data_IF_110560572391
#
_entry.id   IF_110560572391
#
_cell.length_a   1.000
_cell.length_b   1.000
_cell.length_c   1.000
_cell.angle_alpha   90.00
_cell.angle_beta   90.00
_cell.angle_gamma   90.00
#
_symmetry.space_group_name_H-M   'P 1'
#
loop_
_entity.id
_entity.type
_entity.pdbx_description
1 polymer ?
#
# COMPACT_ATOMS: atom_id res chain seq x y z
N UNK A 1 -7.63 18.61 3.88
CA UNK A 1 -6.39 19.27 3.69
C UNK A 1 -5.68 20.21 4.87
N UNK A 2 -6.02 20.61 6.21
CA UNK A 2 -5.30 20.64 6.80
C UNK A 2 -4.07 20.12 7.23
N UNK A 3 -4.12 18.79 7.57
CA UNK A 3 -3.42 17.49 8.09
C UNK A 3 -2.13 17.55 6.94
N UNK A 4 -2.59 17.34 5.44
CA UNK A 4 -1.72 17.08 4.16
C UNK A 4 -0.71 18.42 4.61
N UNK A 5 -1.20 19.75 4.55
CA UNK A 5 -0.46 20.89 4.61
C UNK A 5 0.55 21.24 5.71
N UNK A 6 0.10 20.46 6.91
CA UNK A 6 0.86 20.30 8.24
C UNK A 6 1.59 19.75 8.07
N UNK A 7 1.90 18.07 7.83
CA UNK A 7 2.94 17.29 7.61
C UNK A 7 3.73 17.55 6.42
N UNK A 8 2.80 17.82 5.72
CA UNK A 8 4.23 18.95 4.93
C UNK A 8 4.73 19.83 4.88
N UNK A 9 4.36 21.37 5.60
CA UNK A 9 4.86 22.26 6.19
C UNK A 9 5.30 21.95 7.42
N UNK A 10 5.97 20.87 8.09
CA UNK A 10 6.24 20.50 9.55
C UNK A 10 7.69 20.05 8.75
N UNK A 11 7.45 19.13 7.59
CA UNK A 11 9.02 18.20 7.28
C UNK A 11 9.49 18.57 6.51
N UNK A 12 10.06 19.52 5.76
CA UNK A 12 10.84 19.53 4.73
C UNK A 12 10.49 18.70 3.57
N UNK A 13 9.74 17.93 3.53
CA UNK A 13 9.51 16.37 2.71
C UNK A 13 8.91 17.49 1.10
N UNK A 14 9.93 16.16 -0.24
CA UNK A 14 9.95 16.59 -1.07
C UNK A 14 8.43 16.55 -1.30
N UNK A 15 7.68 17.81 -1.53
CA UNK A 15 6.54 17.52 -2.53
C UNK A 15 6.18 17.07 -3.34
N UNK A 16 5.34 15.48 -3.62
CA UNK A 16 5.21 14.85 -4.58
C UNK A 16 3.77 14.68 -5.10
N UNK A 17 2.87 15.52 -4.37
CA UNK A 17 1.85 15.85 -4.54
C UNK A 17 0.84 15.97 -6.05
N UNK A 18 1.58 16.59 -6.80
CA UNK A 18 1.82 17.33 -8.32
C UNK A 18 2.03 15.57 -9.19
N UNK A 19 2.27 14.94 -8.32
CA UNK A 19 2.78 13.70 -9.79
C UNK A 19 1.78 12.65 -9.12
N UNK A 20 1.38 12.84 -8.11
CA UNK A 20 0.40 11.57 -7.23
C UNK A 20 -1.02 11.82 -8.00
N UNK A 21 -1.63 12.52 -8.45
CA UNK A 21 -3.16 12.44 -9.49
C UNK A 21 -2.70 13.34 -10.36
N UNK A 22 -1.97 12.77 -11.55
CA UNK A 22 -2.15 13.28 -12.94
C UNK A 22 -2.47 12.43 -13.56
N UNK A 23 -3.19 12.62 -14.75
CA UNK A 23 -4.62 11.78 -15.59
C UNK A 23 -3.50 10.20 -16.33
N UNK A 24 -2.13 9.67 -15.93
CA UNK A 24 -1.76 8.86 -16.18
C UNK A 24 -0.20 8.77 -15.33
N UNK A 25 0.37 7.54 -14.74
CA UNK A 25 1.58 7.16 -14.12
C UNK A 25 2.79 7.44 -14.82
N UNK A 26 2.66 8.09 -15.78
CA UNK A 26 4.11 8.29 -16.21
C UNK A 26 5.31 9.21 -15.59
N UNK A 27 4.67 10.34 -15.28
CA UNK A 27 5.41 11.32 -14.60
C UNK A 27 6.04 10.77 -13.24
N UNK A 28 4.81 10.26 -12.16
CA UNK A 28 4.45 9.07 -11.01
C UNK A 28 5.94 8.49 -11.05
N UNK A 29 6.01 7.77 -11.97
CA UNK A 29 7.03 6.25 -12.12
C UNK A 29 8.72 7.35 -12.96
N UNK A 30 8.44 8.35 -13.54
CA UNK A 30 9.65 8.81 -13.69
C UNK A 30 10.15 10.04 -13.06
N UNK A 31 9.81 10.40 -11.85
CA UNK A 31 10.10 11.08 -10.57
C UNK A 31 10.24 9.88 -10.01
N UNK A 32 9.37 8.79 -9.47
CA UNK A 32 10.01 8.38 -8.00
C UNK A 32 11.58 7.16 -8.44
N UNK A 33 11.62 7.00 -9.92
CA UNK A 33 12.76 6.11 -10.78
C UNK A 33 14.04 7.29 -9.87
N UNK A 34 13.75 8.12 -9.67
CA UNK A 34 14.79 8.72 -9.43
C UNK A 34 15.76 9.14 -8.01
N UNK A 35 14.96 8.46 -7.07
CA UNK A 35 15.14 8.40 -5.81
C UNK A 35 15.13 6.78 -5.37
N UNK A 36 14.80 6.45 -6.59
CA UNK A 36 15.51 4.68 -5.84
C UNK A 36 14.16 3.70 -5.21
N UNK A 37 12.62 4.74 -5.35
CA UNK A 37 11.64 4.03 -4.79
C UNK A 37 11.44 2.84 -4.63
N UNK A 38 11.40 1.88 -3.85
CA UNK A 38 11.37 0.38 -4.24
C UNK A 38 10.22 -0.49 -2.98
N UNK A 39 9.46 0.51 -2.16
CA UNK A 39 8.87 -0.61 -1.70
C UNK A 39 8.10 -1.29 -1.72
N UNK A 40 7.25 -0.58 -2.87
CA UNK A 40 6.15 -1.75 -3.70
C UNK A 40 6.53 -2.99 -3.91
N UNK A 41 7.88 -3.21 -3.79
CA UNK A 41 8.74 -4.33 -4.67
C UNK A 41 8.94 -5.43 -3.11
N UNK A 42 9.13 -4.58 -2.08
CA UNK A 42 9.03 -5.27 -1.00
C UNK A 42 7.47 -5.99 -0.72
N UNK A 43 6.57 -5.32 -0.50
CA UNK A 43 4.98 -5.25 -0.32
C UNK A 43 4.83 -7.18 -1.92
N UNK A 44 5.31 -6.61 -2.68
CA UNK A 44 4.92 -7.87 -3.75
C UNK A 44 5.37 -9.04 -3.41
N UNK A 45 6.60 -9.12 -2.59
CA UNK A 45 7.03 -10.46 -1.72
C UNK A 45 6.09 -10.41 -0.83
N UNK A 46 5.95 -9.81 0.07
CA UNK A 46 5.84 -10.33 1.65
C UNK A 46 4.08 -9.99 1.58
N UNK A 47 3.54 -9.42 0.33
CA UNK A 47 1.78 -9.74 0.39
C UNK A 47 1.87 -10.73 -0.56
N UNK A 48 2.24 -11.19 -1.46
CA UNK A 48 2.09 -12.41 -1.70
C UNK A 48 2.01 -14.00 -1.13
N UNK A 49 3.49 -13.87 -0.10
CA UNK A 49 3.52 -15.00 1.04
C UNK A 49 1.99 -14.97 2.05
N UNK A 50 1.75 -13.58 1.91
CA UNK A 50 0.65 -13.40 3.66
C UNK A 50 -0.95 -14.18 2.42
N UNK A 51 -0.68 -13.73 1.13
CA UNK A 51 -2.11 -14.45 0.50
C UNK A 51 -1.95 -15.81 0.52
N UNK A 52 -0.86 -16.44 -0.08
CA UNK A 52 -0.38 -18.00 0.03
C UNK A 52 -1.34 -18.36 1.80
N UNK A 53 -0.60 -18.18 2.54
CA UNK A 53 -0.50 -18.12 4.08
C UNK A 53 -2.11 -17.73 4.35
N UNK A 54 -2.48 -16.98 3.83
CA UNK A 54 -4.53 -16.39 4.42
C UNK A 54 -5.56 -17.96 3.47
N UNK A 55 -5.05 -18.16 2.58
CA UNK A 55 -5.56 -18.74 1.93
C UNK A 55 -5.18 -20.59 2.10
N UNK A 56 -4.26 -20.58 2.90
CA UNK A 56 -4.13 -21.99 3.37
C UNK A 56 -4.87 -22.42 4.58
N UNK A 57 -5.01 -21.18 5.57
CA UNK A 57 -6.02 -20.78 6.56
C UNK A 57 -7.06 -21.18 6.84
N UNK A 58 -7.59 -20.58 5.48
CA UNK A 58 -8.78 -20.66 5.10
C UNK A 58 -9.84 -22.13 5.26
N UNK A 59 -10.91 -22.18 5.32
CA UNK A 59 -11.97 -22.71 5.13
C UNK A 59 -11.97 -23.82 3.87
N UNK A 60 -12.26 -24.49 3.58
CA UNK A 60 -12.28 -25.42 2.50
C UNK A 60 -13.57 -24.98 1.13
N UNK A 61 -14.76 -24.76 2.28
CA UNK A 61 -15.27 -24.14 1.76
C UNK A 61 -14.82 -22.62 0.85
N UNK A 62 -14.29 -21.87 1.60
CA UNK A 62 -13.99 -20.59 0.79
C UNK A 62 -12.74 -20.60 0.00
N UNK A 63 -12.01 -21.58 -0.68
CA UNK A 63 -11.17 -21.71 -1.38
C UNK A 63 -11.76 -21.25 -3.01
N UNK A 64 -12.78 -21.61 -2.57
CA UNK A 64 -13.75 -21.05 -4.09
C UNK A 64 -14.06 -19.73 -4.51
N UNK A 65 -13.78 -19.13 -3.45
CA UNK A 65 -14.25 -17.13 -3.15
C UNK A 65 -12.97 -16.76 -3.79
N UNK A 66 -13.38 -15.73 -4.69
CA UNK A 66 -11.71 -14.75 -4.91
C UNK A 66 -11.29 -14.28 -3.82
N UNK A 67 -9.93 -14.63 -3.76
CA UNK A 67 -9.33 -13.07 -2.41
C UNK A 67 -9.56 -12.19 -2.98
N UNK A 68 -9.83 -11.14 -1.81
CA UNK A 68 -9.89 -9.99 -1.89
C UNK A 68 -8.73 -9.04 -1.44
N UNK A 69 -7.63 -8.39 -2.05
CA UNK A 69 -7.32 -7.20 -1.38
C UNK A 69 -7.53 -6.26 -1.42
N UNK A 70 -7.62 -5.30 -0.66
CA UNK A 70 -7.97 -3.72 -0.43
C UNK A 70 -6.85 -3.30 -0.17
N UNK A 71 -6.28 -2.70 -1.21
CA UNK A 71 -4.95 -1.41 -1.14
C UNK A 71 -5.22 -0.26 -0.92
N UNK A 72 -4.78 0.48 0.54
CA UNK A 72 -5.00 1.52 0.67
C UNK A 72 -4.18 2.50 0.65
N UNK A 73 -4.37 3.99 -0.35
CA UNK A 73 -3.24 4.99 -0.21
C UNK A 73 -3.00 3.89 -1.71
N UNK A 74 -3.65 3.33 -2.86
CA UNK A 74 -3.05 3.06 -3.98
C UNK A 74 -2.58 3.73 -5.28
N UNK A 75 -2.94 4.75 -4.88
CA UNK A 75 -2.07 5.98 -6.43
C UNK A 75 -2.93 5.12 -7.63
N UNK A 76 -2.24 4.86 -8.51
CA UNK A 76 -2.67 3.73 -9.90
C UNK A 76 -2.34 3.01 -9.29
N UNK A 77 -2.54 1.93 -8.42
CA UNK A 77 -2.59 0.62 -8.43
C UNK A 77 -1.38 -0.38 -8.21
N UNK A 78 -0.24 0.12 -7.76
CA UNK A 78 0.89 -0.55 -8.07
C UNK A 78 1.17 -1.44 -7.58
N UNK A 79 0.76 -2.20 -5.89
CA UNK A 79 0.87 -3.04 -5.11
C UNK A 79 -0.35 -4.41 -5.85
N UNK A 80 -1.47 -3.32 -6.31
CA UNK A 80 -2.49 -4.40 -7.11
C UNK A 80 -1.80 -5.10 -8.38
N UNK A 81 -1.37 -4.39 -9.37
CA UNK A 81 -0.35 -4.47 -10.33
C UNK A 81 1.12 -5.80 -10.28
N UNK A 82 1.63 -5.67 -8.96
CA UNK A 82 2.37 -6.78 -8.62
C UNK A 82 1.79 -7.48 -7.99
N UNK A 83 0.84 -7.93 -7.64
CA UNK A 83 -0.20 -9.36 -6.90
C UNK A 83 -0.35 -9.79 -8.02
N UNK A 84 -1.00 -8.79 -9.37
CA UNK A 84 -2.12 -9.88 -10.06
C UNK A 84 -1.32 -9.86 -11.45
N UNK A 85 -0.31 -9.77 -11.78
CA UNK A 85 0.57 -10.07 -12.70
C UNK A 85 2.03 -10.32 -12.74
N UNK A 86 2.11 -11.13 -13.93
CA UNK A 86 3.38 -11.43 -14.09
C UNK A 86 4.51 -10.30 -14.30
N UNK A 87 4.82 -9.56 -13.33
CA UNK A 87 5.71 -8.20 -13.84
C UNK A 87 6.64 -7.62 -12.19
N UNK A 88 7.67 -6.92 -12.51
CA UNK A 88 8.50 -6.54 -11.36
C UNK A 88 8.01 -4.98 -11.56
N UNK A 89 8.71 -4.19 -10.20
CA UNK A 89 8.70 -2.21 -10.63
C UNK A 89 9.69 -1.87 -11.35
N UNK A 90 10.66 -2.94 -11.65
CA UNK A 90 11.53 -2.21 -12.37
C UNK A 90 11.04 -2.60 -13.72
N UNK A 91 10.49 -3.34 -14.35
CA UNK A 91 9.64 -3.50 -15.61
C UNK A 91 9.01 -2.11 -15.73
N UNK A 92 8.12 -2.06 -14.33
CA UNK A 92 7.02 -1.00 -14.71
C UNK A 92 7.85 0.25 -14.91
N UNK A 93 8.94 0.91 -14.44
CA UNK A 93 10.02 1.59 -14.10
C UNK A 93 10.34 1.91 -16.02
N UNK A 94 10.90 0.51 -16.80
CA UNK A 94 11.35 0.56 -17.84
C UNK A 94 10.37 0.97 -18.83
N UNK A 95 8.79 0.41 -18.97
CA UNK A 95 7.66 0.27 -19.72
C UNK A 95 7.26 1.96 -19.17
N UNK A 96 7.07 2.51 -17.99
CA UNK A 96 6.76 4.33 -18.14
C UNK A 96 7.90 5.09 -18.35
N UNK A 97 8.84 4.59 -18.52
CA UNK A 97 10.25 5.63 -19.19
C UNK A 97 10.27 5.25 -20.81
N UNK A 98 9.27 4.30 -21.51
CA UNK A 98 10.05 4.25 -22.74
C UNK A 98 9.64 5.22 -23.63
N UNK A 99 10.19 5.44 -24.45
CA UNK A 99 9.76 6.08 -25.93
C UNK A 99 8.50 6.29 -26.29
N UNK A 100 8.48 4.74 -26.72
CA UNK A 100 7.01 4.16 -27.45
C UNK A 100 5.70 4.43 -26.59
N UNK A 101 6.14 4.61 -25.61
CA UNK A 101 4.63 5.42 -24.53
C UNK A 101 5.09 6.80 -24.68
N UNK A 102 5.50 7.37 -25.23
CA UNK A 102 5.87 9.15 -24.46
C UNK A 102 4.69 9.60 -25.43
N UNK A 103 3.94 9.12 -26.51
CA UNK A 103 3.26 9.85 -27.67
C UNK A 103 2.28 9.78 -27.51
N UNK A 104 1.35 8.33 -26.59
CA UNK A 104 0.23 8.28 -26.19
C UNK A 104 -0.60 9.02 -25.09
N UNK A 105 -1.61 9.37 -25.27
CA UNK A 105 -2.45 9.87 -24.68
C UNK A 105 -2.63 9.08 -23.62
N UNK A 106 -3.45 9.95 -22.67
CA UNK A 106 -4.17 8.90 -20.98
C UNK A 106 -4.65 7.81 -21.33
N UNK A 107 -5.37 8.33 -22.06
CA UNK A 107 -6.79 7.14 -22.78
C UNK A 107 -6.05 6.23 -23.35
N UNK A 108 -5.35 5.97 -24.20
CA UNK A 108 -4.45 4.87 -25.39
C UNK A 108 -3.31 4.35 -24.50
N UNK A 109 -2.62 5.21 -23.56
CA UNK A 109 -1.67 4.77 -22.55
C UNK A 109 -2.85 3.58 -21.81
N UNK A 110 -4.12 3.96 -20.77
CA UNK A 110 -4.45 2.60 -20.06
C UNK A 110 -4.94 1.74 -21.15
N UNK A 111 -5.47 1.72 -22.17
CA UNK A 111 -5.66 0.35 -22.90
C UNK A 111 -4.42 -0.05 -23.32
N UNK A 112 -3.25 0.18 -23.73
CA UNK A 112 -2.04 -0.33 -23.63
C UNK A 112 -1.93 -0.90 -22.75
N UNK A 113 -1.80 -0.38 -21.69
CA UNK A 113 -1.72 -1.17 -20.72
C UNK A 113 -2.33 -2.02 -20.36
N UNK A 114 -3.87 -2.04 -20.21
CA UNK A 114 -4.51 -3.01 -20.34
C UNK A 114 -4.87 -4.58 -21.09
N UNK A 115 -4.18 -4.10 -22.51
CA UNK A 115 -3.51 -5.45 -23.20
C UNK A 115 -1.94 -5.90 -22.72
N UNK A 116 -1.04 -5.10 -22.76
CA UNK A 116 0.03 -5.19 -21.50
C UNK A 116 0.13 -6.25 -20.88
N UNK A 117 -0.65 -5.81 -19.82
CA UNK A 117 -1.05 -6.87 -18.12
C UNK A 117 -1.78 -7.62 -18.52
N UNK A 118 -2.98 -7.92 -19.26
CA UNK A 118 -3.99 -8.69 -19.44
C UNK A 118 -3.13 -10.19 -19.86
N UNK A 119 -2.36 -10.31 -21.12
CA UNK A 119 -1.48 -11.15 -21.20
C UNK A 119 -0.80 -11.98 -19.97
N UNK A 120 -0.01 -10.90 -19.11
CA UNK A 120 0.74 -11.46 -17.69
C UNK A 120 -0.34 -11.78 -16.52
N UNK A 121 -1.65 -12.07 -16.56
CA UNK A 121 -2.64 -11.99 -15.56
C UNK A 121 -2.07 -13.42 -15.16
N UNK A 122 -1.60 -13.67 -13.43
CA UNK A 122 -1.83 -14.71 -12.55
C UNK A 122 -3.10 -15.48 -12.74
N UNK A 123 -2.67 -17.07 -12.81
CA UNK A 123 -4.19 -17.60 -12.53
C UNK A 123 -4.42 -17.41 -11.36
N UNK A 124 -3.81 -17.05 -10.45
CA UNK A 124 -4.96 -17.28 -8.99
C UNK A 124 -4.62 -15.70 -8.68
N UNK A 125 -4.88 -14.93 -9.56
CA UNK A 125 -4.79 -13.06 -9.39
C UNK A 125 -5.55 -13.05 -8.25
N UNK A 126 -5.43 -12.17 -6.98
CA UNK A 126 -6.22 -11.80 -6.25
C UNK A 126 -7.48 -10.72 -7.14
N UNK A 127 -8.50 -10.49 -6.47
CA UNK A 127 -9.60 -9.08 -6.98
C UNK A 127 -8.75 -8.30 -6.02
N UNK A 128 -8.67 -6.79 -6.48
CA UNK A 128 -8.14 -5.61 -6.25
C UNK A 128 -9.05 -5.11 -5.70
N UNK A 129 -9.10 -4.40 -4.89
CA UNK A 129 -10.33 -2.88 -4.68
C UNK A 129 -8.91 -2.13 -4.06
N UNK A 130 -9.08 -0.53 -5.26
CA UNK A 130 -7.91 0.42 -4.63
C UNK A 130 -8.82 1.76 -3.62
N UNK A 131 -8.04 2.15 -2.89
CA UNK A 131 -8.49 3.34 -2.15
C UNK A 131 -7.80 4.52 -2.07
N UNK A 132 -8.04 5.69 -2.57
CA UNK A 132 -7.07 6.58 -2.30
C UNK A 132 -8.07 7.96 -3.02
N UNK A 133 -7.32 8.57 -2.66
CA UNK A 133 -8.29 10.33 -2.58
C UNK A 133 -7.68 10.73 -4.01
N UNK A 134 -6.72 10.69 -4.85
CA UNK A 134 -6.20 11.22 -6.50
C UNK A 134 -7.06 10.24 -7.33
N UNK A 135 -7.99 11.15 -7.67
CA UNK A 135 -9.24 10.84 -8.49
C UNK A 135 -8.74 10.12 -9.42
N UNK A 136 -7.60 10.65 -10.60
CA UNK A 136 -7.51 10.41 -12.08
C UNK A 136 -6.58 9.44 -11.48
N UNK A 137 -5.82 9.02 -10.65
CA UNK A 137 -5.39 7.40 -10.49
C UNK A 137 -6.10 6.65 -10.20
N UNK A 138 -6.96 7.02 -9.64
CA UNK A 138 -8.09 5.81 -9.01
C UNK A 138 -8.81 5.15 -10.31
N UNK A 139 -9.09 6.57 -11.42
CA UNK A 139 -9.79 6.67 -12.66
C UNK A 139 -8.87 5.63 -13.60
N UNK A 140 -7.54 6.02 -13.59
CA UNK A 140 -6.95 5.07 -14.72
C UNK A 140 -6.52 3.67 -14.12
N UNK A 141 -6.60 3.32 -12.97
CA UNK A 141 -6.08 1.50 -12.73
C UNK A 141 -7.31 1.56 -13.11
N UNK A 142 -8.40 1.78 -13.45
CA UNK A 142 -9.65 1.30 -13.49
C UNK A 142 -9.71 0.89 -14.86
N UNK A 143 -9.59 2.33 -15.83
CA UNK A 143 -9.40 1.75 -17.13
C UNK A 143 -8.51 0.88 -18.03
N UNK A 144 -7.62 0.97 -16.89
CA UNK A 144 -6.24 0.01 -17.17
C UNK A 144 -6.59 -1.86 -17.08
N UNK A 145 -7.80 -1.69 -16.06
CA UNK A 145 -7.98 -2.91 -15.26
C UNK A 145 -7.21 -3.14 -14.55
N UNK A 146 -6.27 -2.30 -13.66
CA UNK A 146 -5.11 -2.83 -12.97
C UNK A 146 -6.35 -3.25 -11.35
N UNK A 147 -7.30 -2.33 -11.34
CA UNK A 147 -8.15 -2.39 -10.16
C UNK A 147 -8.93 -3.24 -10.92
N UNK A 148 -9.83 -3.75 -10.07
CA UNK A 148 -10.95 -4.61 -10.47
C UNK A 148 -12.53 -3.68 -9.59
N UNK A 149 -12.19 -2.93 -8.29
CA UNK A 149 -12.84 -1.77 -8.34
C UNK A 149 -11.98 -0.62 -7.45
N UNK A 150 -12.46 0.54 -7.69
CA UNK A 150 -11.52 1.72 -7.18
C UNK A 150 -12.55 2.52 -6.87
N UNK A 151 -12.28 3.72 -5.33
CA UNK A 151 -12.81 4.49 -4.93
C UNK A 151 -12.15 5.34 -4.68
N UNK A 152 -12.16 7.08 -4.87
CA UNK A 152 -11.42 8.57 -4.35
C UNK A 152 -11.88 8.71 -3.31
N UNK A 153 -11.66 8.32 -2.41
CA UNK A 153 -12.78 8.78 -1.29
C UNK A 153 -11.48 9.04 0.11
N UNK A 154 -12.13 10.22 0.65
CA UNK A 154 -11.09 10.96 1.51
C UNK A 154 -11.98 10.13 2.88
N UNK A 155 -11.22 8.91 4.06
CA UNK A 155 -11.48 8.48 5.03
C UNK A 155 -11.49 9.27 6.48
N UNK A 156 -10.35 10.19 6.24
CA UNK A 156 -10.01 10.91 7.29
C UNK A 156 -10.81 12.32 7.58
N UNK A 157 -11.86 12.42 6.65
CA UNK A 157 -12.71 13.54 6.47
C UNK A 157 -14.34 12.94 6.75
N UNK A 158 -14.42 12.05 5.74
CA UNK A 158 -15.94 11.61 5.48
C UNK A 158 -15.79 9.57 5.94
N UNK A 159 -17.32 9.41 5.93
CA UNK A 159 -17.64 8.28 6.13
C UNK A 159 -17.87 7.56 5.06
N UNK A 160 -17.35 6.16 5.08
CA UNK A 160 -17.28 5.39 3.49
C UNK A 160 -18.67 5.17 2.96
N UNK A 161 -18.75 5.75 1.66
CA UNK A 161 -20.10 5.88 0.41
C UNK A 161 -20.55 3.91 0.92
N UNK A 162 -22.13 3.95 0.72
CA UNK A 162 -22.44 2.29 0.55
C UNK A 162 -21.63 1.82 -0.58
N UNK A 163 -21.35 2.38 -1.64
CA UNK A 163 -20.74 1.78 -3.09
C UNK A 163 -18.86 1.04 -2.40
N UNK A 164 -18.54 1.79 -1.62
CA UNK A 164 -16.74 1.32 -0.78
C UNK A 164 -17.37 0.25 0.22
N UNK A 165 -18.86 0.73 1.10
CA UNK A 165 -18.90 -0.70 1.99
C UNK A 165 -19.00 -1.58 1.59
N UNK A 166 -19.99 -1.99 0.33
CA UNK A 166 -20.15 -2.96 -0.37
C UNK A 166 -18.94 -3.74 -1.39
N UNK A 167 -18.24 -2.69 -1.93
CA UNK A 167 -17.18 -3.46 -2.19
C UNK A 167 -15.94 -4.21 -1.30
N UNK A 168 -15.97 -3.38 -0.28
CA UNK A 168 -14.84 -3.92 0.60
C UNK A 168 -15.42 -5.30 1.83
N UNK A 169 -16.92 -5.33 1.78
CA UNK A 169 -16.85 -6.30 2.81
C UNK A 169 -16.37 -8.05 2.06
N UNK A 170 -16.02 -8.37 3.42
CA UNK A 170 -15.43 -9.75 3.20
C UNK A 170 -13.72 -9.57 2.57
N UNK A 171 -13.78 -8.52 2.66
CA UNK A 171 -11.56 -8.28 2.36
C UNK A 171 -10.92 -9.43 3.02
N UNK A 172 -10.12 -10.02 2.38
CA UNK A 172 -9.39 -10.84 3.01
C UNK A 172 -8.07 -10.69 3.30
N UNK A 173 -7.39 -9.57 2.76
CA UNK A 173 -6.11 -8.60 3.06
C UNK A 173 -6.71 -6.98 3.07
N UNK A 174 -6.26 -6.33 3.96
CA UNK A 174 -5.84 -5.37 3.48
C UNK A 174 -4.31 -4.42 3.38
N UNK A 175 -3.91 -4.21 2.37
CA UNK A 175 -2.25 -3.63 2.11
C UNK A 175 -2.29 -2.11 2.27
N UNK A 176 -1.09 -1.61 2.47
CA UNK A 176 -0.89 -0.39 2.61
C UNK A 176 0.86 -0.47 2.33
N UNK A 177 1.64 0.47 1.66
CA UNK A 177 2.76 0.94 1.13
C UNK A 177 3.12 2.27 1.35
N UNK A 178 3.34 2.89 2.53
CA UNK A 178 3.82 4.22 2.67
C UNK A 178 2.91 5.48 2.82
N UNK A 179 1.74 4.88 3.37
CA UNK A 179 0.15 5.33 3.35
C UNK A 179 0.13 5.87 5.02
N UNK A 180 1.03 5.21 5.71
CA UNK A 180 0.77 5.75 7.27
C UNK A 180 1.50 6.88 7.58
N UNK A 181 0.67 7.77 8.12
CA UNK A 181 1.43 9.30 8.16
C UNK A 181 0.34 10.46 7.58
N UNK A 182 -0.33 9.80 6.11
CA UNK A 182 -1.17 10.77 5.70
C UNK A 182 -2.32 10.12 5.90
N UNK A 183 -3.12 8.26 6.07
CA UNK A 183 -3.98 8.30 7.03
C UNK A 183 -3.57 7.52 8.13
N UNK A 184 -5.00 8.09 9.17
CA UNK A 184 -4.83 7.76 10.59
C UNK A 184 -5.39 6.73 11.23
N UNK A 185 -5.73 6.46 12.43
CA UNK A 185 -6.59 4.86 12.97
C UNK A 185 -7.88 5.48 12.72
N UNK A 186 -8.45 6.79 12.40
CA UNK A 186 -9.44 7.11 11.44
C UNK A 186 -10.06 6.70 10.68
N UNK A 187 -9.28 6.55 9.55
CA UNK A 187 -9.18 5.52 8.40
C UNK A 187 -9.38 4.07 8.49
N UNK A 188 -8.46 3.28 9.29
CA UNK A 188 -8.85 2.14 10.20
C UNK A 188 -9.77 1.45 10.40
N UNK A 189 -10.56 2.65 11.99
CA UNK A 189 -11.70 2.03 12.08
C UNK A 189 -13.34 2.37 11.33
N UNK A 190 -13.06 3.30 10.15
CA UNK A 190 -13.93 3.15 8.81
C UNK A 190 -14.21 2.42 8.39
N UNK A 191 -13.18 1.69 7.52
CA UNK A 191 -12.97 0.45 7.04
C UNK A 191 -12.99 -0.55 7.51
N UNK A 192 -12.69 -1.11 8.87
CA UNK A 192 -13.05 -2.23 9.89
C UNK A 192 -14.29 -1.93 10.11
N UNK A 193 -15.57 -1.18 9.90
CA UNK A 193 -16.67 -1.41 10.30
C UNK A 193 -17.35 -1.57 8.90
N UNK A 194 -16.85 -2.01 8.03
CA UNK A 194 -17.45 -2.38 6.41
C UNK A 194 -16.70 -3.46 6.19
N UNK A 195 -15.16 -3.99 6.48
CA UNK A 195 -14.87 -5.21 5.69
C UNK A 195 -15.15 -6.45 6.89
N UNK A 196 -16.25 -6.25 7.90
CA UNK A 196 -15.92 -7.24 8.28
C UNK A 196 -17.32 -8.52 7.02
N UNK A 197 -16.80 -9.88 6.96
CA UNK A 197 -17.92 -10.68 6.54
C UNK A 197 -19.17 -11.01 6.91
N UNK A 198 -19.71 -11.94 6.27
CA UNK A 198 -21.23 -12.06 6.76
C UNK A 198 -20.60 -13.40 8.08
N UNK A 199 -19.72 -13.79 8.13
CA UNK A 199 -19.62 -14.44 9.52
C UNK A 199 -18.86 -13.77 10.56
N UNK A 200 -18.36 -12.27 10.23
CA UNK A 200 -17.81 -11.62 11.39
C UNK A 200 -16.18 -11.23 10.94
N UNK A 201 -15.97 -12.31 10.24
CA UNK A 201 -14.52 -12.66 9.97
C UNK A 201 -13.78 -11.01 9.31
N UNK A 202 -12.89 -10.46 9.80
CA UNK A 202 -11.88 -10.06 9.91
C UNK A 202 -10.69 -9.63 8.70
N UNK A 203 -10.33 -9.18 8.27
CA UNK A 203 -9.08 -9.36 7.10
C UNK A 203 -7.85 -9.37 8.03
N UNK A 204 -6.67 -9.58 7.12
CA UNK A 204 -5.41 -9.73 7.90
C UNK A 204 -5.28 -8.06 7.01
N UNK A 205 -3.84 -7.56 7.88
CA UNK A 205 -3.63 -6.16 7.30
C UNK A 205 -2.38 -6.00 7.67
N UNK A 206 -1.92 -6.05 6.22
CA UNK A 206 -0.09 -5.94 5.95
C UNK A 206 0.27 -4.26 6.02
N UNK A 207 0.49 -3.78 7.04
CA UNK A 207 1.37 -2.24 6.36
C UNK A 207 3.27 -1.65 6.50
N UNK A 208 3.72 -1.42 5.61
CA UNK A 208 4.70 -0.63 5.70
C UNK A 208 4.60 0.70 5.94
N UNK A 209 4.85 1.08 7.44
CA UNK A 209 5.35 2.46 7.90
C UNK A 209 6.43 2.82 7.59
N UNK A 210 6.84 3.82 8.10
CA UNK A 210 8.57 4.99 7.77
C UNK A 210 8.24 4.61 9.43
N UNK A 211 9.80 4.38 10.21
CA UNK A 211 10.07 4.23 11.33
C UNK A 211 10.61 5.54 11.85
N UNK A 212 9.92 6.67 11.33
CA UNK A 212 9.65 8.06 12.19
C UNK A 212 8.36 7.71 12.55
N UNK A 213 7.07 7.17 12.15
CA UNK A 213 6.20 7.62 12.21
C UNK A 213 5.54 6.51 13.05
N UNK A 214 4.83 7.06 13.79
CA UNK A 214 4.22 6.00 15.09
C UNK A 214 3.32 5.16 14.34
N UNK A 215 2.86 3.78 14.73
CA UNK A 215 1.58 3.05 14.56
C UNK A 215 0.64 2.52 15.53
N UNK A 216 1.60 3.35 17.36
CA UNK A 216 1.05 2.87 18.37
C UNK A 216 -0.87 3.04 18.48
N UNK A 217 -1.36 4.61 17.86
CA UNK A 217 -2.93 4.76 17.98
C UNK A 217 -3.54 3.69 17.01
N UNK A 218 -2.94 3.35 15.78
CA UNK A 218 -3.50 2.28 14.75
C UNK A 218 -4.14 1.20 15.51
N UNK A 219 -2.76 0.69 16.00
CA UNK A 219 -2.63 -0.54 16.71
C UNK A 219 -3.45 -0.78 17.79
N UNK A 220 -3.92 0.42 18.98
CA UNK A 220 -4.50 0.12 19.65
C UNK A 220 -6.27 0.25 19.34
N UNK A 221 -6.71 1.19 17.91
CA UNK A 221 -7.98 0.90 17.42
C UNK A 221 -7.98 -0.24 16.99
N UNK A 222 -7.01 -0.87 16.08
CA UNK A 222 -6.84 -2.59 15.84
C UNK A 222 -7.62 -3.25 16.66
N UNK A 223 -6.82 -3.16 17.97
CA UNK A 223 -7.03 -4.32 19.14
C UNK A 223 -8.23 -4.31 19.42
N UNK A 224 -9.21 -2.52 19.34
CA UNK A 224 -10.76 -2.85 19.62
C UNK A 224 -11.47 -3.87 18.81
N UNK A 225 -10.96 -3.81 17.52
CA UNK A 225 -11.68 -5.12 16.98
C UNK A 225 -11.12 -6.64 17.39
N UNK A 226 -10.62 -6.59 18.16
CA UNK A 226 -9.63 -8.18 18.37
C UNK A 226 -8.64 -8.56 17.36
N UNK A 227 -8.11 -7.82 16.53
CA UNK A 227 -6.69 -7.64 16.11
C UNK A 227 -5.72 -7.25 16.74
N UNK A 228 -4.55 -8.19 16.87
CA UNK A 228 -3.52 -8.51 17.43
C UNK A 228 -2.52 -8.03 16.43
N UNK A 229 -1.81 -7.40 16.64
CA UNK A 229 -0.43 -6.43 15.74
C UNK A 229 1.08 -7.03 16.31
N UNK A 230 1.42 -7.33 15.18
CA UNK A 230 3.04 -8.10 15.24
C UNK A 230 3.61 -6.99 14.35
N UNK A 231 5.18 -6.67 14.93
CA UNK A 231 6.21 -5.90 14.33
C UNK A 231 7.01 -6.92 13.62
N UNK A 232 7.53 -6.95 12.75
CA UNK A 232 8.47 -7.84 12.17
C UNK A 232 10.18 -7.34 12.83
N UNK A 233 10.07 -8.33 13.77
CA UNK A 233 12.03 -7.50 14.51
C UNK A 233 13.13 -7.85 13.66
N UNK A 234 13.74 -7.25 14.09
CA UNK A 234 14.96 -7.00 13.86
C UNK A 234 15.79 -6.93 12.28
N UNK A 235 13.82 -6.58 11.11
CA UNK A 235 14.19 -6.41 9.81
C UNK A 235 13.30 -5.31 9.20
N UNK A 236 14.07 -4.11 8.73
CA UNK A 236 13.24 -3.24 8.04
C UNK A 236 13.58 -3.06 6.47
N UNK A 237 12.78 -2.24 5.93
CA UNK A 237 12.90 -2.29 4.13
C UNK A 237 13.04 -0.96 3.81
N UNK A 238 13.52 -1.00 2.79
CA UNK A 238 14.00 0.69 2.36
C UNK A 238 12.91 1.39 1.25
N UNK A 239 12.66 2.67 1.51
CA UNK A 239 11.64 2.42 0.58
C UNK A 239 12.03 3.77 -0.43
N UNK A 240 12.74 4.86 -0.06
CA UNK A 240 13.81 5.30 -1.09
C UNK A 240 14.83 6.36 -0.68
N UNK A 241 15.23 6.64 -1.38
CA UNK A 241 16.26 7.60 -1.29
C UNK A 241 15.69 9.22 -0.79
N UNK A 242 16.60 9.98 0.20
CA UNK A 242 16.05 11.28 0.94
C UNK A 242 16.60 12.29 -1.13
N UNK A 243 15.71 13.29 -0.71
CA UNK A 243 15.50 13.96 -1.63
C UNK A 243 16.73 15.07 -1.45
N UNK A 244 16.97 15.42 -0.25
CA UNK A 244 17.94 16.45 -0.22
C UNK A 244 18.24 16.38 1.28
N UNK A 245 19.32 17.01 1.89
CA UNK A 245 19.81 17.35 2.98
C UNK A 245 18.86 17.40 4.21
N UNK A 246 18.14 18.59 3.78
CA UNK A 246 17.05 19.07 4.47
C UNK A 246 16.24 18.00 4.77
N UNK A 247 16.12 17.38 4.34
CA UNK A 247 14.50 16.33 4.47
C UNK A 247 15.67 15.04 5.17
N UNK A 248 16.49 14.70 5.13
CA UNK A 248 17.69 13.65 5.68
C UNK A 248 17.70 14.49 7.03
N UNK A 249 18.44 15.58 7.25
CA UNK A 249 18.59 15.84 8.16
C UNK A 249 17.54 15.92 9.38
N UNK A 250 16.28 16.33 8.71
CA UNK A 250 14.72 16.55 9.49
C UNK A 250 14.23 14.81 10.17
N UNK A 251 14.57 13.97 9.28
CA UNK A 251 13.73 12.81 9.88
C UNK A 251 14.87 12.26 10.67
N UNK A 252 16.77 12.56 10.27
CA UNK A 252 17.10 11.64 11.58
C UNK A 252 17.23 12.26 13.08
N UNK A 253 16.95 13.39 13.37
CA UNK A 253 16.55 14.37 14.17
C UNK A 253 15.06 14.01 15.02
N UNK A 254 14.00 13.67 13.89
CA UNK A 254 13.05 12.81 14.92
C UNK A 254 13.04 11.47 15.41
N UNK A 255 13.88 10.71 14.53
CA UNK A 255 14.47 9.34 14.68
C UNK A 255 14.61 9.29 16.24
N UNK A 256 15.98 10.73 16.10
CA UNK A 256 16.52 10.41 17.65
C UNK A 256 15.92 11.00 18.57
N UNK A 257 15.03 11.90 18.42
CA UNK A 257 13.98 12.20 19.30
C UNK A 257 12.86 11.15 19.99
N UNK A 258 12.73 9.88 19.08
CA UNK A 258 12.12 8.55 19.29
C UNK A 258 12.95 7.36 19.79
N UNK A 259 14.19 7.91 19.96
CA UNK A 259 15.17 7.27 20.50
C UNK A 259 15.51 5.46 19.41
N UNK A 260 15.61 5.86 18.26
CA UNK A 260 15.45 5.02 17.49
C UNK A 260 16.88 4.71 16.67
N UNK A 261 17.42 4.09 16.68
CA UNK A 261 18.98 3.86 15.89
C UNK A 261 18.83 3.70 14.39
N UNK A 262 19.29 4.63 13.86
CA UNK A 262 19.82 5.13 12.29
C UNK A 262 20.49 4.22 11.80
N UNK A 263 21.85 3.69 12.55
CA UNK A 263 22.88 3.19 12.39
C UNK A 263 22.93 2.15 11.12
N UNK A 264 23.55 2.09 9.58
CA UNK A 264 23.41 1.68 8.54
C UNK A 264 21.96 1.89 7.46
N UNK A 265 21.09 2.72 7.93
CA UNK A 265 19.93 2.43 7.35
C UNK A 265 19.65 4.32 7.06
N UNK A 266 19.15 4.90 7.85
CA UNK A 266 18.78 6.64 7.49
C UNK A 266 19.76 7.36 7.38
N UNK A 267 21.03 6.85 8.69
CA UNK A 267 22.13 6.82 8.43
C UNK A 267 23.28 6.81 6.94
N UNK A 268 22.70 5.82 5.81
CA UNK A 268 23.16 5.56 4.63
C UNK A 268 22.09 6.35 3.74
N UNK A 269 21.07 7.43 4.12
CA UNK A 269 20.59 8.27 2.45
C UNK A 269 19.27 8.19 2.66
N UNK A 270 18.96 6.79 2.84
CA UNK A 270 17.33 6.10 2.69
C UNK A 270 16.29 6.20 3.43
N UNK A 271 15.15 6.12 3.22
CA UNK A 271 13.99 6.00 4.34
C UNK A 271 14.01 4.36 4.08
N UNK A 272 13.78 4.41 5.61
CA UNK A 272 13.35 2.83 6.11
C UNK A 272 11.85 2.74 6.57
N UNK A 273 11.13 1.53 6.59
CA UNK A 273 9.86 1.39 7.03
C UNK A 273 10.28 0.16 7.46
N UNK A 274 9.41 -0.01 8.72
CA UNK A 274 8.46 -1.38 9.23
C UNK A 274 7.55 -1.90 8.90
N UNK A 275 7.70 -3.67 9.14
CA UNK A 275 6.39 -4.11 8.40
C UNK A 275 5.54 -4.89 9.48
N UNK A 276 4.45 -3.91 9.59
CA UNK A 276 3.44 -4.38 10.57
C UNK A 276 2.57 -5.48 9.77
N UNK A 277 1.92 -6.78 10.64
CA UNK A 277 0.91 -7.36 10.31
C UNK A 277 -0.29 -7.46 11.38
N UNK A 278 -1.12 -7.51 11.24
CA UNK A 278 -2.44 -7.10 12.19
C UNK A 278 -3.25 -8.40 11.59
N UNK A 279 -4.08 -9.39 12.55
CA UNK A 279 -4.42 -10.28 12.72
C UNK A 279 -5.57 -11.25 13.67
N UNK A 280 -6.70 -11.06 13.48
CA UNK A 280 -7.64 -11.74 14.39
C UNK A 280 -6.61 -13.09 15.28
N UNK A 281 -7.14 -12.54 16.92
CA UNK A 281 -6.35 -13.18 17.67
C UNK A 281 -6.31 -14.67 17.57
N UNK A 282 -6.92 -15.49 17.26
CA UNK A 282 -7.07 -16.61 16.98
C UNK A 282 -6.27 -16.99 15.92
N UNK A 283 -6.05 -16.45 14.88
CA UNK A 283 -5.46 -16.75 13.31
C UNK A 283 -3.60 -16.02 14.22
N UNK A 284 -3.13 -15.26 15.53
CA UNK A 284 -2.25 -14.94 15.57
C UNK A 284 -1.15 -15.62 16.40
N UNK A 285 -1.35 -17.47 16.74
CA UNK A 285 -0.95 -18.08 17.24
C UNK A 285 0.59 -18.43 16.51
N UNK A 286 0.39 -18.40 14.75
CA UNK A 286 1.88 -18.68 14.46
C UNK A 286 2.33 -17.61 13.85
N UNK A 287 3.57 -17.15 14.75
CA UNK A 287 4.38 -16.41 14.41
C UNK A 287 4.72 -15.80 13.21
N UNK A 288 4.64 -14.26 12.64
CA UNK A 288 4.64 -13.89 11.48
C UNK A 288 5.29 -13.80 10.99
N UNK A 289 6.66 -14.39 10.91
CA UNK A 289 8.26 -14.71 10.41
C UNK A 289 7.61 -16.30 10.07
N UNK A 290 6.51 -17.12 10.33
CA UNK A 290 6.83 -18.41 10.00
C UNK A 290 6.12 -17.98 8.70
N UNK A 291 5.67 -16.99 8.04
CA UNK A 291 4.68 -17.04 6.87
C UNK A 291 5.98 -16.38 5.73
N UNK A 292 6.87 -15.55 6.40
CA UNK A 292 8.10 -15.07 5.34
C UNK A 292 9.38 -15.60 5.33
N UNK A 293 9.44 -15.27 3.58
CA UNK A 293 10.98 -15.91 3.24
C UNK A 293 11.80 -14.69 3.62
N UNK A 294 13.04 -14.56 4.56
CA UNK A 294 13.42 -13.62 4.73
C UNK A 294 14.78 -13.41 5.01
#
# INVERSE_FOLDING_TARGET
MHNREALHQKVGKANFDLVYDLEDPREYFNTLRKFDYCIPQHGQRLFSELIEARREASRDGDRAKRFRVVDVCCSYGINGTLLKYETTLEEMYARYGSRELAGLSSEELAKDDAAYFGVRRREAAPEVVGLDVAQNAVSYGLLSGILDAGFAENLEENEPTGDLRRAVAGTDLLTITGGVGYISETTFERLLDCMAGEDGRLPWIAVFALRWVSYDDISDVLSNFGLVTEKLADHTFTQRRFTGAEEREYVLEELAEMDVDTTGREDKGWYHANFYLSRPVEEASIPLEAFLDL
#
